data_IF_251022532175
#
_entry.id   IF_251022532175
#
_cell.length_a   1.000
_cell.length_b   1.000
_cell.length_c   1.000
_cell.angle_alpha   90.00
_cell.angle_beta   90.00
_cell.angle_gamma   90.00
#
_symmetry.space_group_name_H-M   'P 1'
#
loop_
_entity.id
_entity.type
_entity.pdbx_description
1 polymer ?
#
# COMPACT_ATOMS: atom_id res chain seq x y z
N UNK A 1 13.34 6.97 22.58
CA UNK A 1 12.31 6.85 23.21
C UNK A 1 11.46 8.08 23.89
N UNK A 2 11.12 9.20 23.18
CA UNK A 2 10.48 10.25 23.82
C UNK A 2 9.18 9.81 24.18
N UNK A 3 8.63 11.02 25.75
CA UNK A 3 7.78 10.97 26.20
C UNK A 3 6.44 10.96 25.50
N UNK A 4 6.82 12.05 24.57
CA UNK A 4 5.73 12.13 23.17
C UNK A 4 5.41 11.34 22.85
N UNK A 5 5.80 9.77 22.17
CA UNK A 5 5.50 8.87 21.49
C UNK A 5 3.98 8.16 22.48
N UNK A 6 5.11 7.78 23.78
CA UNK A 6 3.92 7.19 24.24
C UNK A 6 2.31 7.23 24.44
N UNK A 7 2.42 9.08 24.76
CA UNK A 7 1.42 9.71 24.72
C UNK A 7 0.35 9.61 22.98
N UNK A 8 0.70 9.74 21.68
CA UNK A 8 0.81 9.61 20.54
C UNK A 8 0.22 8.27 20.41
N UNK A 9 1.07 7.15 20.74
CA UNK A 9 0.42 5.59 20.77
C UNK A 9 -0.66 5.12 21.54
N UNK A 10 -0.65 5.61 22.88
CA UNK A 10 -1.59 5.46 23.83
C UNK A 10 -3.40 5.75 23.97
N UNK A 11 -3.03 6.68 22.92
CA UNK A 11 -4.32 7.85 22.32
C UNK A 11 -5.43 7.00 21.44
N UNK A 12 -4.46 6.44 20.70
CA UNK A 12 -5.25 5.72 19.53
C UNK A 12 -5.98 4.71 19.98
N UNK A 13 -7.17 4.51 19.03
CA UNK A 13 -8.28 3.40 19.37
C UNK A 13 -7.76 2.07 18.77
N UNK A 14 -8.68 1.31 19.37
CA UNK A 14 -8.29 0.06 19.20
C UNK A 14 -8.91 -0.46 17.94
N UNK A 15 -7.69 -0.70 16.63
CA UNK A 15 -8.58 -1.57 15.62
C UNK A 15 -8.88 -2.89 16.03
N UNK A 16 -9.86 -2.91 15.03
CA UNK A 16 -10.91 -4.64 15.00
C UNK A 16 -10.25 -5.38 14.48
N UNK A 17 -10.73 -6.18 14.04
CA UNK A 17 -10.40 -7.26 13.14
C UNK A 17 -10.40 -7.12 11.42
N UNK A 18 -9.79 -7.53 10.53
CA UNK A 18 -10.10 -7.43 8.92
C UNK A 18 -11.10 -7.13 8.46
N UNK A 19 -11.74 -6.01 8.00
CA UNK A 19 -13.46 -5.80 7.70
C UNK A 19 -14.22 -5.07 8.54
N UNK A 20 -13.46 -5.51 9.82
CA UNK A 20 -14.34 -4.11 10.85
C UNK A 20 -14.53 -2.52 10.30
N UNK A 21 -15.89 -1.82 10.82
CA UNK A 21 -15.17 -0.33 10.79
C UNK A 21 -13.68 0.27 11.15
N UNK A 22 -13.20 1.34 10.51
CA UNK A 22 -11.94 1.62 10.94
C UNK A 22 -12.95 2.73 11.77
N UNK A 23 -12.15 2.75 13.43
CA UNK A 23 -12.82 3.75 14.57
C UNK A 23 -12.40 4.91 14.35
N UNK A 24 -11.19 5.31 13.20
CA UNK A 24 -10.35 6.76 13.11
C UNK A 24 -10.01 6.65 11.37
N UNK A 25 -10.10 7.85 10.83
CA UNK A 25 -10.00 7.93 9.46
C UNK A 25 -8.71 8.33 8.85
N UNK A 26 -7.73 8.29 7.89
CA UNK A 26 -6.52 8.24 7.20
C UNK A 26 -6.22 9.78 7.54
N UNK A 27 -6.89 10.67 6.74
CA UNK A 27 -6.80 11.95 7.11
C UNK A 27 -6.74 12.77 8.71
N UNK A 28 -7.81 11.82 9.77
CA UNK A 28 -7.42 11.79 11.13
C UNK A 28 -6.23 11.62 11.67
N UNK A 29 -5.92 10.45 11.25
CA UNK A 29 -3.89 9.70 11.37
C UNK A 29 -2.73 10.70 11.40
N UNK A 30 -3.51 11.24 10.02
CA UNK A 30 -2.22 12.16 9.41
C UNK A 30 -2.49 13.23 10.29
N UNK A 31 -2.95 13.94 10.84
CA UNK A 31 -3.55 15.03 11.72
C UNK A 31 -2.99 14.73 13.37
N UNK A 32 -3.49 13.57 13.43
CA UNK A 32 -2.85 12.92 15.18
C UNK A 32 -1.64 12.89 14.85
N UNK A 33 -0.63 12.73 13.73
CA UNK A 33 1.26 12.53 14.05
C UNK A 33 1.27 13.79 13.37
N UNK A 34 1.20 14.32 13.35
CA UNK A 34 1.20 16.10 12.72
C UNK A 34 2.49 17.22 13.00
N UNK A 35 2.18 16.90 14.73
CA UNK A 35 3.62 17.14 15.27
C UNK A 35 4.60 16.00 16.15
N UNK A 36 4.72 14.63 14.94
CA UNK A 36 5.82 13.99 14.91
C UNK A 36 6.26 14.11 13.51
N UNK A 37 7.26 14.68 12.93
CA UNK A 37 7.47 14.89 11.58
C UNK A 37 7.99 13.73 11.01
N UNK A 38 8.62 12.75 11.94
CA UNK A 38 9.39 11.45 11.84
C UNK A 38 8.66 10.56 11.63
N UNK A 39 7.49 10.67 12.24
CA UNK A 39 6.09 9.65 12.16
C UNK A 39 5.12 9.96 10.92
N UNK A 40 4.77 10.72 10.67
CA UNK A 40 4.32 11.81 9.93
C UNK A 40 4.67 11.45 8.30
N UNK A 41 6.11 11.51 8.28
CA UNK A 41 6.64 11.02 7.18
C UNK A 41 6.82 9.46 6.93
N UNK A 42 6.62 9.04 7.75
CA UNK A 42 6.36 7.82 7.55
C UNK A 42 4.82 6.68 7.51
N UNK A 43 3.62 7.43 7.64
CA UNK A 43 2.50 7.43 7.33
C UNK A 43 2.15 7.85 6.33
N UNK A 44 2.57 9.10 5.62
CA UNK A 44 2.32 9.50 4.68
C UNK A 44 2.72 8.79 3.73
N UNK A 45 4.44 8.10 3.67
CA UNK A 45 4.22 6.88 2.71
C UNK A 45 3.81 5.60 2.61
N UNK A 46 3.24 5.22 3.90
CA UNK A 46 1.98 4.09 3.53
C UNK A 46 0.61 4.60 3.13
N UNK A 47 0.55 5.77 3.28
CA UNK A 47 -0.50 6.27 2.58
C UNK A 47 -0.71 6.50 1.53
N UNK A 48 0.24 6.77 0.92
CA UNK A 48 0.30 6.77 -0.71
C UNK A 48 0.45 6.36 -1.64
N UNK A 49 1.04 4.90 -0.98
CA UNK A 49 0.31 3.36 -1.38
C UNK A 49 -0.92 3.33 -2.24
N UNK A 50 -1.27 3.61 -1.05
CA UNK A 50 -3.31 3.22 -1.13
C UNK A 50 -3.59 4.79 -2.12
N UNK A 51 -2.94 5.70 -2.31
CA UNK A 51 -3.51 6.57 -3.40
C UNK A 51 -3.00 6.32 -4.82
N UNK A 52 -2.15 5.85 -4.70
CA UNK A 52 -1.69 5.29 -5.88
C UNK A 52 -2.56 4.06 -6.47
N UNK A 53 -3.19 3.35 -6.05
CA UNK A 53 -3.90 2.03 -6.10
C UNK A 53 -5.00 2.53 -6.59
N UNK A 54 -5.72 3.61 -5.70
CA UNK A 54 -6.55 3.93 -6.27
C UNK A 54 -6.60 4.95 -7.46
N UNK A 55 -5.56 5.80 -7.93
CA UNK A 55 -5.37 5.83 -8.90
C UNK A 55 -5.26 5.07 -10.37
N UNK A 56 -4.49 3.61 -9.83
CA UNK A 56 -5.23 2.77 -11.17
C UNK A 56 -5.92 2.44 -11.12
N UNK A 57 -6.59 2.07 -10.06
CA UNK A 57 -8.45 1.53 -10.32
C UNK A 57 -9.30 2.37 -11.11
N UNK A 58 -9.17 3.62 -10.55
CA UNK A 58 -9.91 5.12 -11.37
C UNK A 58 -9.33 4.82 -13.09
N UNK A 59 -7.87 5.17 -13.42
CA UNK A 59 -7.88 5.14 -14.32
C UNK A 59 -8.24 3.75 -15.27
N UNK A 60 -8.21 2.93 -14.91
CA UNK A 60 -8.66 1.19 -15.28
C UNK A 60 -10.11 1.73 -15.64
N UNK A 61 -10.78 2.18 -14.54
CA UNK A 61 -12.43 2.40 -14.63
C UNK A 61 -12.59 1.68 -13.79
N UNK A 62 -12.16 0.63 -12.80
CA UNK A 62 -12.87 -0.03 -11.91
C UNK A 62 -13.53 0.72 -10.60
N UNK A 63 -13.20 2.02 -10.07
CA UNK A 63 -14.04 2.90 -9.20
C UNK A 63 -14.30 4.32 -10.02
N UNK A 64 -15.37 4.61 -9.35
CA UNK A 64 -16.01 5.88 -10.18
C UNK A 64 -15.53 6.95 -8.95
N UNK A 65 -15.35 6.95 -7.87
CA UNK A 65 -15.01 7.99 -6.84
C UNK A 65 -13.23 7.52 -6.32
N UNK A 66 -12.51 8.54 -6.11
CA UNK A 66 -11.34 8.86 -5.66
C UNK A 66 -11.81 9.06 -4.10
N UNK A 67 -11.11 8.89 -2.82
CA UNK A 67 -10.49 9.49 -2.12
C UNK A 67 -9.23 9.33 -1.17
N UNK A 68 -8.49 10.21 -2.03
CA UNK A 68 -6.91 9.91 -1.61
C UNK A 68 -6.39 11.10 -0.48
N UNK A 69 -5.54 10.89 0.18
CA UNK A 69 -5.18 11.19 1.83
C UNK A 69 -3.73 12.13 1.47
N UNK A 70 -2.62 11.81 0.46
CA UNK A 70 -1.62 12.31 0.12
C UNK A 70 -2.31 12.69 -1.20
N UNK A 71 -2.19 12.46 -1.87
CA UNK A 71 -2.53 13.28 -3.25
C UNK A 71 -3.63 13.90 -3.36
N UNK A 72 -3.77 14.95 -4.29
CA UNK A 72 -4.78 15.71 -4.41
C UNK A 72 -5.46 14.82 -5.12
N UNK A 73 -7.10 15.10 -5.63
CA UNK A 73 -7.90 14.20 -6.23
C UNK A 73 -7.77 14.63 -8.22
N UNK A 74 -7.44 15.68 -8.39
CA UNK A 74 -6.88 16.45 -9.72
C UNK A 74 -5.65 15.66 -10.09
N UNK A 75 -4.29 15.07 -9.14
CA UNK A 75 -3.45 14.33 -9.25
C UNK A 75 -3.97 12.73 -9.41
N UNK A 76 -4.86 12.27 -8.80
CA UNK A 76 -5.38 10.77 -8.70
C UNK A 76 -5.95 10.72 -10.03
N UNK A 77 -6.96 11.09 -10.05
CA UNK A 77 -7.56 11.35 -11.70
C UNK A 77 -6.94 11.67 -12.87
N UNK A 78 -5.10 12.39 -12.27
CA UNK A 78 -4.98 12.46 -13.79
C UNK A 78 -4.76 14.01 -14.48
N UNK A 79 -5.36 14.87 -13.74
CA UNK A 79 -5.87 16.09 -13.83
C UNK A 79 -4.67 17.14 -14.10
N UNK A 80 -4.10 16.38 -12.92
CA UNK A 80 -3.04 17.52 -12.12
C UNK A 80 -1.57 16.11 -12.46
N UNK A 81 -0.23 17.31 -12.51
CA UNK A 81 1.16 16.30 -12.64
C UNK A 81 0.93 15.83 -11.24
N UNK A 82 2.00 14.29 -11.06
CA UNK A 82 2.25 13.94 -9.88
C UNK A 82 3.72 14.77 -9.08
N UNK A 83 3.89 14.47 -7.59
CA UNK A 83 4.67 15.17 -7.12
C UNK A 83 6.29 14.78 -8.01
N UNK A 84 7.31 15.68 -8.40
CA UNK A 84 8.10 15.36 -8.93
C UNK A 84 9.27 14.01 -8.40
N UNK A 85 8.97 13.55 -7.33
CA UNK A 85 9.48 12.14 -6.70
C UNK A 85 9.22 11.13 -7.14
N UNK A 86 8.02 11.45 -7.81
CA UNK A 86 7.04 10.54 -8.38
C UNK A 86 7.47 10.48 -9.89
N UNK A 87 7.93 11.22 -10.75
CA UNK A 87 7.80 11.91 -11.92
C UNK A 87 9.41 12.09 -12.64
N UNK A 88 9.81 11.59 -11.64
CA UNK A 88 11.69 12.19 -12.37
C UNK A 88 12.10 10.85 -13.26
N UNK A 89 11.53 9.86 -13.77
CA UNK A 89 11.92 8.79 -14.43
C UNK A 89 10.85 8.49 -15.35
N UNK A 90 9.76 9.14 -15.36
CA UNK A 90 8.30 8.70 -16.59
C UNK A 90 8.33 9.81 -17.87
N UNK A 91 9.29 10.83 -17.84
CA UNK A 91 9.18 11.36 -19.04
C UNK A 91 8.65 11.05 -20.78
N UNK A 92 9.12 9.76 -21.16
CA UNK A 92 8.90 9.41 -22.27
C UNK A 92 8.32 8.05 -22.60
N UNK A 93 7.77 7.28 -22.20
CA UNK A 93 7.00 6.00 -22.60
C UNK A 93 5.69 5.56 -22.30
N UNK A 94 5.07 4.48 -23.15
CA UNK A 94 4.09 3.72 -22.86
C UNK A 94 3.38 3.35 -21.55
N UNK A 95 1.79 3.76 -21.50
CA UNK A 95 1.26 3.46 -20.23
C UNK A 95 1.38 2.63 -19.49
N UNK A 96 1.66 1.29 -20.13
CA UNK A 96 1.85 0.17 -19.29
C UNK A 96 3.25 0.14 -18.39
N UNK A 97 4.24 0.71 -19.00
CA UNK A 97 5.57 1.07 -18.67
C UNK A 97 5.39 2.22 -17.90
N UNK A 98 4.61 3.36 -18.24
CA UNK A 98 4.24 3.98 -16.76
C UNK A 98 4.05 4.01 -15.73
N UNK A 99 2.67 2.43 -15.66
CA UNK A 99 2.67 2.03 -14.21
C UNK A 99 3.94 1.41 -13.36
N UNK A 100 4.63 0.76 -13.90
CA UNK A 100 5.62 -0.39 -13.34
C UNK A 100 6.64 0.57 -12.88
N UNK A 101 6.99 1.82 -13.79
CA UNK A 101 8.26 2.87 -13.51
C UNK A 101 7.64 3.64 -12.36
N UNK A 102 6.26 4.47 -12.31
CA UNK A 102 5.48 4.55 -11.00
C UNK A 102 5.78 4.05 -9.70
N UNK A 103 5.35 2.85 -10.19
CA UNK A 103 5.75 1.98 -8.74
C UNK A 103 7.37 1.60 -8.14
N UNK A 104 7.97 2.10 -9.26
CA UNK A 104 9.95 1.84 -9.06
C UNK A 104 10.07 2.86 -8.40
N UNK A 105 9.42 4.41 -8.54
CA UNK A 105 9.83 5.52 -8.02
C UNK A 105 9.15 5.21 -6.67
N UNK A 106 8.15 4.98 -6.68
CA UNK A 106 7.49 4.97 -5.02
C UNK A 106 8.44 4.28 -4.02
N UNK A 107 8.68 2.93 -4.70
CA UNK A 107 9.47 1.93 -3.72
C UNK A 107 10.69 2.51 -3.19
N UNK A 108 11.51 3.18 -4.59
CA UNK A 108 12.47 3.90 -4.13
C UNK A 108 12.38 5.01 -2.99
N UNK A 109 11.10 5.85 -3.45
CA UNK A 109 11.19 7.00 -2.21
C UNK A 109 10.89 6.37 -1.01
N UNK A 110 9.70 5.26 -0.78
CA UNK A 110 9.53 4.51 0.32
C UNK A 110 11.34 4.07 1.12
N UNK A 111 11.44 3.54 0.21
CA UNK A 111 12.98 3.20 0.70
C UNK A 111 13.80 3.76 1.08
N UNK A 112 13.92 4.80 0.40
CA UNK A 112 14.19 6.30 0.86
C UNK A 112 14.29 6.81 2.57
N UNK A 113 12.85 6.73 2.57
CA UNK A 113 12.15 7.58 4.02
C UNK A 113 12.61 6.95 4.93
N UNK A 114 12.37 5.21 4.32
CA UNK A 114 12.60 4.17 5.70
C UNK A 114 14.00 4.28 6.13
N UNK A 115 14.85 4.53 5.47
CA UNK A 115 16.46 4.24 5.79
C UNK A 115 16.77 5.90 6.58
N UNK A 116 16.07 7.02 5.89
CA UNK A 116 16.51 8.24 6.52
C UNK A 116 15.84 8.77 7.93
N UNK A 117 14.76 7.86 8.35
CA UNK A 117 13.89 7.54 9.30
C UNK A 117 14.29 6.45 10.35
N UNK A 118 15.30 5.69 10.08
CA UNK A 118 15.45 4.67 10.45
C UNK A 118 14.30 3.52 10.88
N UNK A 119 13.15 3.67 10.13
CA UNK A 119 12.45 2.94 10.12
C UNK A 119 12.25 1.45 9.72
N UNK A 120 12.65 0.16 11.16
CA UNK A 120 12.55 -0.99 10.30
C UNK A 120 11.33 -1.56 9.86
N UNK A 121 10.30 -1.10 10.37
CA UNK A 121 8.71 -1.40 9.70
C UNK A 121 9.13 -0.88 8.73
N UNK A 122 9.03 0.24 8.12
CA UNK A 122 8.67 0.69 6.86
C UNK A 122 9.56 -0.15 5.79
N UNK A 123 11.17 -0.07 6.44
CA UNK A 123 11.58 -1.10 5.09
C UNK A 123 11.26 -2.96 5.55
N UNK A 124 10.98 -3.10 6.72
CA UNK A 124 10.50 -4.64 5.90
C UNK A 124 9.03 -4.93 5.39
N UNK A 125 7.94 -3.66 5.43
CA UNK A 125 6.66 -3.47 4.31
C UNK A 125 7.55 -2.77 3.24
N UNK A 126 8.22 -2.18 2.46
CA UNK A 126 8.99 -2.28 1.62
C UNK A 126 9.08 -3.68 0.48
N UNK A 127 9.85 -4.29 1.76
CA UNK A 127 10.15 -5.70 0.81
C UNK A 127 9.50 -6.54 0.60
N UNK A 128 8.42 -6.84 1.57
CA UNK A 128 7.36 -7.76 1.29
C UNK A 128 6.29 -7.27 0.03
N UNK A 129 6.18 -6.19 0.08
CA UNK A 129 5.14 -5.37 -1.08
C UNK A 129 5.87 -5.67 -2.08
N UNK A 130 7.26 -5.14 -2.59
CA UNK A 130 7.99 -5.71 -3.70
C UNK A 130 7.91 -7.11 -4.05
N UNK A 131 8.47 -7.71 -3.27
CA UNK A 131 8.48 -8.94 -3.47
C UNK A 131 6.75 -9.34 -3.88
N UNK A 132 5.88 -9.25 -3.18
CA UNK A 132 4.58 -9.84 -3.22
C UNK A 132 4.42 -9.09 -5.08
N UNK A 133 4.23 -7.83 -5.36
CA UNK A 133 4.15 -7.44 -6.35
C UNK A 133 4.72 -8.52 -7.78
N UNK A 134 5.93 -8.37 -7.15
CA UNK A 134 6.47 -9.00 -8.46
C UNK A 134 6.30 -10.41 -8.72
N UNK A 135 5.87 -11.15 -7.78
CA UNK A 135 5.51 -12.85 -7.51
C UNK A 135 4.31 -12.85 -8.12
N UNK A 136 3.09 -11.66 -8.18
CA UNK A 136 1.71 -11.85 -8.65
C UNK A 136 1.96 -11.05 -10.06
N UNK A 137 2.95 -10.58 -10.48
CA UNK A 137 3.55 -9.98 -11.64
C UNK A 137 3.99 -11.04 -13.07
N UNK A 138 4.95 -11.72 -11.86
CA UNK A 138 5.50 -13.26 -12.89
C UNK A 138 4.42 -14.14 -13.14
N UNK A 139 3.65 -14.40 -12.41
CA UNK A 139 2.38 -15.84 -12.23
C UNK A 139 1.63 -15.27 -13.61
N UNK A 140 1.12 -13.84 -13.77
CA UNK A 140 0.05 -13.22 -14.71
C UNK A 140 1.21 -13.24 -15.84
N UNK A 141 2.11 -12.70 -15.93
CA UNK A 141 3.06 -12.83 -17.24
C UNK A 141 3.24 -14.22 -17.60
N UNK A 142 3.10 -14.95 -16.84
CA UNK A 142 3.64 -16.60 -17.07
C UNK A 142 2.30 -16.99 -17.96
N UNK A 143 0.84 -16.82 -16.98
CA UNK A 143 -0.41 -16.96 -17.64
C UNK A 143 -0.40 -16.65 -19.18
N UNK A 144 0.07 -15.32 -19.51
CA UNK A 144 0.21 -14.14 -20.74
C UNK A 144 0.77 -14.85 -21.62
N UNK A 145 1.64 -15.81 -21.49
CA UNK A 145 2.88 -16.21 -22.31
C UNK A 145 3.90 -15.02 -22.73
N UNK A 146 3.70 -13.87 -21.13
CA UNK A 146 4.75 -12.73 -21.30
C UNK A 146 6.18 -12.94 -21.20
N UNK A 147 7.09 -12.06 -21.70
CA UNK A 147 8.41 -12.37 -20.45
C UNK A 147 8.60 -11.52 -19.35
N UNK A 148 8.40 -12.60 -18.27
CA UNK A 148 8.16 -12.14 -16.45
C UNK A 148 9.21 -10.92 -16.00
N UNK A 149 10.57 -10.88 -16.55
CA UNK A 149 11.43 -9.83 -16.44
C UNK A 149 10.86 -8.71 -17.25
N UNK A 150 10.16 -8.44 -17.87
CA UNK A 150 9.46 -7.01 -18.14
C UNK A 150 7.90 -6.55 -17.49
N UNK A 151 7.98 -7.17 -16.40
CA UNK A 151 6.55 -6.14 -15.72
C UNK A 151 6.86 -6.54 -14.03
N UNK A 152 8.66 -6.55 -13.85
CA UNK A 152 9.12 -6.81 -12.38
C UNK A 152 9.66 -5.45 -12.07
N UNK A 153 9.16 -4.80 -10.78
CA UNK A 153 9.51 -3.16 -10.07
C UNK A 153 10.46 -3.33 -8.88
N UNK A 154 11.50 -2.41 -9.39
CA UNK A 154 12.19 -2.43 -8.18
C UNK A 154 12.87 -3.61 -7.80
N UNK A 155 13.16 -4.79 -8.54
CA UNK A 155 13.23 -6.01 -8.07
C UNK A 155 14.44 -6.31 -6.87
N UNK A 156 15.68 -5.43 -6.49
CA UNK A 156 16.69 -5.23 -5.42
C UNK A 156 15.96 -4.83 -4.55
N UNK A 157 14.60 -4.35 -4.30
CA UNK A 157 14.42 -3.88 -2.62
C UNK A 157 13.16 -4.93 -2.63
N UNK A 158 13.21 -6.40 -3.16
CA UNK A 158 11.91 -7.02 -3.02
C UNK A 158 12.60 -8.48 -1.90
N UNK A 159 11.71 -9.16 -0.52
CA UNK A 159 11.88 -10.64 -0.74
C UNK A 159 12.21 -11.36 -2.04
N UNK A 160 12.32 -12.77 -1.88
CA UNK A 160 12.67 -13.82 -3.09
C UNK A 160 11.43 -14.00 -3.12
N UNK A 161 10.86 -14.45 -4.59
CA UNK A 161 9.74 -14.92 -5.23
C UNK A 161 9.02 -16.18 -4.51
N UNK A 162 10.24 -17.17 -3.71
CA UNK A 162 9.91 -18.22 -3.14
C UNK A 162 8.99 -18.01 -2.03
N UNK A 163 9.20 -17.14 -1.39
CA UNK A 163 8.36 -16.60 -0.16
C UNK A 163 6.64 -16.79 -0.16
N UNK A 164 6.60 -16.28 -1.71
CA UNK A 164 5.58 -16.17 -1.86
C UNK A 164 4.15 -17.38 -2.62
N UNK A 165 4.56 -18.58 -3.03
CA UNK A 165 4.66 -19.55 -4.04
C UNK A 165 3.09 -19.79 -3.55
N UNK A 166 3.13 -19.87 -2.20
CA UNK A 166 1.72 -20.47 -1.81
C UNK A 166 0.39 -19.37 -1.78
N UNK A 167 0.84 -17.88 -1.73
CA UNK A 167 -0.23 -17.02 -2.18
C UNK A 167 -0.69 -16.89 -3.27
N UNK A 168 0.25 -17.02 -4.08
CA UNK A 168 0.38 -16.95 -5.73
C UNK A 168 -0.69 -18.08 -6.35
N UNK A 169 -0.30 -19.79 -5.48
CA UNK A 169 -1.01 -20.68 -6.04
C UNK A 169 -2.68 -20.67 -5.44
N UNK A 170 -2.85 -19.88 -4.66
CA UNK A 170 -4.45 -19.08 -3.84
C UNK A 170 -5.15 -18.44 -4.59
N UNK A 171 -4.34 -17.31 -4.97
CA UNK A 171 -4.26 -16.20 -6.09
C UNK A 171 -5.00 -16.46 -7.22
N UNK A 172 -4.05 -17.34 -7.83
CA UNK A 172 -4.42 -18.51 -9.38
C UNK A 172 -5.78 -19.28 -9.16
N UNK A 173 -5.64 -19.30 -8.09
CA UNK A 173 -7.07 -20.28 -7.75
C UNK A 173 -8.33 -19.76 -7.16
N UNK A 174 -7.95 -18.19 -7.25
CA UNK A 174 -9.42 -17.59 -6.78
C UNK A 174 -10.63 -17.79 -7.54
N UNK A 175 -11.52 -17.99 -7.13
CA UNK A 175 -12.96 -18.13 -8.28
C UNK A 175 -13.39 -17.01 -8.51
N UNK A 176 -12.61 -15.50 -8.39
CA UNK A 176 -13.09 -14.04 -9.30
C UNK A 176 -11.75 -13.25 -8.38
N UNK A 177 -11.77 -12.11 -9.58
CA UNK A 177 -10.80 -10.92 -9.20
C UNK A 177 -10.85 -10.29 -7.92
N UNK A 178 -12.19 -10.20 -7.16
CA UNK A 178 -12.51 -10.15 -6.19
C UNK A 178 -12.16 -11.03 -4.68
N UNK A 179 -12.53 -11.91 -4.54
CA UNK A 179 -11.75 -13.18 -4.10
C UNK A 179 -10.19 -13.47 -4.16
N UNK A 180 -9.17 -13.14 -5.30
CA UNK A 180 -8.25 -12.66 -5.61
C UNK A 180 -7.70 -11.73 -4.36
N UNK A 181 -8.44 -10.38 -4.56
CA UNK A 181 -8.13 -9.37 -4.04
C UNK A 181 -7.70 -9.14 -2.61
N UNK A 182 -9.27 -9.50 -1.85
CA UNK A 182 -9.29 -9.95 -0.91
C UNK A 182 -8.24 -10.94 0.29
N UNK A 183 -7.71 -12.19 -0.74
CA UNK A 183 -6.92 -12.74 -0.44
C UNK A 183 -5.57 -12.23 0.20
N UNK A 184 -5.19 -11.27 -1.09
CA UNK A 184 -4.23 -10.34 -0.83
C UNK A 184 -3.91 -9.29 0.41
N UNK A 185 -5.14 -8.74 0.57
CA UNK A 185 -5.14 -7.74 1.94
C UNK A 185 -5.56 -8.69 2.77
N UNK A 186 -6.09 -9.80 3.26
CA UNK A 186 -5.39 -10.82 4.15
C UNK A 186 -4.19 -11.05 4.45
N UNK A 187 -3.67 -11.83 3.38
CA UNK A 187 -2.20 -12.15 3.72
C UNK A 187 -1.23 -10.75 4.35
N UNK A 188 -1.58 -9.29 3.79
CA UNK A 188 -1.35 -8.03 4.45
C UNK A 188 -1.85 -7.91 6.04
N UNK A 189 -2.71 -8.29 5.84
CA UNK A 189 -3.25 -7.89 7.06
C UNK A 189 -2.39 -9.12 8.35
N UNK A 190 -2.74 -10.34 7.84
CA UNK A 190 -1.40 -11.73 9.04
C UNK A 190 -0.12 -11.32 8.79
N UNK A 191 0.88 -10.55 7.92
CA UNK A 191 1.97 -10.14 7.70
C UNK A 191 1.95 -9.25 9.07
N UNK A 192 1.34 -8.00 9.12
CA UNK A 192 1.07 -6.94 10.19
C UNK A 192 1.39 -7.35 11.11
N UNK A 193 0.57 -8.84 11.07
CA UNK A 193 0.19 -9.19 12.70
C UNK A 193 1.20 -10.14 13.21
N UNK A 194 2.08 -10.15 12.68
CA UNK A 194 3.31 -10.61 12.61
C UNK A 194 4.84 -9.84 12.52
N UNK A 195 4.52 -8.58 12.46
CA UNK A 195 5.59 -7.50 12.28
C UNK A 195 5.33 -6.44 13.09
N UNK A 196 3.97 -6.69 14.02
CA UNK A 196 3.77 -5.16 14.85
C UNK A 196 4.70 -5.53 15.86
N UNK A 197 5.33 -4.59 16.36
CA UNK A 197 5.99 -4.77 17.54
C UNK A 197 5.58 -3.79 18.67
N UNK A 198 4.16 -3.97 19.10
CA UNK A 198 3.65 -3.76 20.03
C UNK A 198 4.18 -3.23 21.47
N UNK A 199 4.19 -2.14 22.18
CA UNK A 199 4.73 -1.37 22.91
C UNK A 199 5.79 -1.07 23.32
N UNK A 200 6.27 -1.07 22.10
CA UNK A 200 8.35 -0.07 21.65
C UNK A 200 7.47 1.14 21.96
N UNK A 201 6.48 1.99 21.68
CA UNK A 201 6.63 3.37 21.58
C UNK A 201 7.39 4.11 20.67
N UNK A 202 7.43 3.52 19.39
CA UNK A 202 8.35 3.84 18.57
C UNK A 202 7.36 4.43 17.42
N UNK A 203 8.28 5.45 16.12
CA UNK A 203 7.34 5.78 15.21
C UNK A 203 7.15 4.42 14.49
N UNK A 204 7.24 3.29 14.10
CA UNK A 204 7.04 2.22 13.53
C UNK A 204 5.66 1.57 14.38
N UNK A 205 5.69 1.90 15.65
CA UNK A 205 4.64 1.29 16.29
C UNK A 205 3.09 2.08 15.62
N UNK A 206 3.40 2.98 15.50
CA UNK A 206 2.15 4.45 14.54
C UNK A 206 2.50 4.16 13.03
N UNK A 207 3.82 3.78 12.37
CA UNK A 207 3.40 3.10 10.87
C UNK A 207 2.82 2.24 11.07
N UNK A 208 2.47 0.82 11.49
CA UNK A 208 2.26 -0.16 11.64
C UNK A 208 0.64 -0.30 12.01
N UNK A 209 0.66 0.79 12.96
CA UNK A 209 -1.07 1.08 12.91
C UNK A 209 -1.86 1.57 11.93
N UNK A 210 -1.07 2.81 11.03
CA UNK A 210 -1.53 3.11 9.67
C UNK A 210 -1.74 2.49 9.07
N UNK A 211 -0.84 1.57 8.72
CA UNK A 211 -0.87 0.50 7.97
C UNK A 211 -2.30 -0.79 8.00
N UNK A 212 -2.32 -0.70 8.98
CA UNK A 212 -3.88 -1.87 9.41
C UNK A 212 -4.41 -0.69 9.16
N UNK A 213 -5.03 0.58 9.30
CA UNK A 213 -6.26 1.46 9.25
C UNK A 213 -6.49 1.83 7.69
N UNK A 214 -5.09 2.04 7.07
CA UNK A 214 -5.58 1.60 5.24
C UNK A 214 -6.02 0.74 5.14
N UNK A 215 -5.41 -1.00 5.25
CA UNK A 215 -6.64 -2.07 4.57
C UNK A 215 -7.79 -2.39 5.51
N UNK A 216 -7.96 -1.68 6.50
CA UNK A 216 -9.61 -1.62 7.07
C UNK A 216 -10.14 -0.90 5.82
N UNK A 217 -9.77 0.44 5.70
CA UNK A 217 -10.42 1.48 4.45
C UNK A 217 -10.35 0.87 3.86
N UNK A 218 -9.83 -0.17 2.92
CA UNK A 218 -9.21 -0.30 1.45
C UNK A 218 -10.52 -1.53 1.09
N UNK A 219 -10.43 -2.48 2.79
CA UNK A 219 -11.56 -3.59 2.80
C UNK A 219 -12.72 -2.78 2.23
N UNK A 220 -13.31 -2.22 3.26
CA UNK A 220 -14.44 -1.78 2.85
C UNK A 220 -14.97 -0.63 1.55
N UNK A 221 -13.82 -0.30 1.09
CA UNK A 221 -13.87 0.33 -0.43
C UNK A 221 -14.34 -0.70 -1.28
N UNK A 222 -13.57 -1.78 -1.38
CA UNK A 222 -13.40 -2.91 -2.56
C UNK A 222 -14.75 -3.77 -1.94
N UNK A 223 -15.05 -3.96 -0.88
CA UNK A 223 -16.13 -4.84 -0.33
C UNK A 223 -17.53 -4.16 -0.79
N UNK A 224 -17.30 -2.77 -0.23
CA UNK A 224 -18.90 -1.79 -1.11
C UNK A 224 -19.01 -1.84 -2.00
N UNK A 225 -18.43 -1.64 -3.31
CA UNK A 225 -18.43 -1.34 -4.89
C UNK A 225 -18.63 -2.75 -5.32
N UNK A 226 -18.64 -3.63 -4.39
CA UNK A 226 -18.72 -5.20 -5.60
C UNK A 226 -20.68 -5.29 -4.76
N UNK A 227 -20.86 -4.64 -3.57
CA UNK A 227 -22.58 -4.94 -3.31
C UNK A 227 -23.40 -4.13 -4.53
N UNK A 228 -22.91 -2.76 -4.25
CA UNK A 228 -23.42 -1.70 -4.78
C UNK A 228 -23.39 -2.49 -6.78
N UNK A 229 -22.37 -3.03 -7.19
CA UNK A 229 -22.19 -3.59 -8.33
C UNK A 229 -23.34 -4.62 -8.72
N UNK A 230 -24.03 -5.25 -7.81
CA UNK A 230 -24.67 -6.26 -8.40
C UNK A 230 -26.11 -5.85 -8.61
N UNK A 231 -26.33 -4.67 -8.24
CA UNK A 231 -27.88 -4.03 -8.45
C UNK A 231 -28.51 -3.04 -9.55
N UNK A 232 -26.91 -3.11 -10.15
CA UNK A 232 -26.81 -2.24 -11.46
C UNK A 232 -26.93 -3.53 -12.91
#
# INVERSE_FOLDING_TARGET
MTAANRYYVTALPVLGELGSEAPFDRERMLQHVADLPDAHALVTVLFLEDDLLEREAFLAGEIKEVRPVVLTEAQVRNESPLPDYLVSSLEHESAALTADRLWEAYFGYASGVAKEQGSEFLATWVRDEVGRRNALAAARARRLGLREADSLVAVELGEAAEEYQNLVAEWLAAANPLAGLQLLMADQWAWLGRHDRWFTFANDELAAYAARLMLLERWQRVTRESEGGRES
#
